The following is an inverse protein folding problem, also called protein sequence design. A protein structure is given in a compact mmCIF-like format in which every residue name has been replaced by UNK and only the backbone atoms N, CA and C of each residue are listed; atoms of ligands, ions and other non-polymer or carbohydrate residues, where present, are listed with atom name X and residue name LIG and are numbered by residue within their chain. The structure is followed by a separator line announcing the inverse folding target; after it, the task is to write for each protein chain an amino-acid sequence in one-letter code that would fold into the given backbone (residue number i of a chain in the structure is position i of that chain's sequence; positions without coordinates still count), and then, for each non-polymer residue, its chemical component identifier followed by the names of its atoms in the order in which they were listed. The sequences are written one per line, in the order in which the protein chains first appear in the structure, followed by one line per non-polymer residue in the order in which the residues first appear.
data_IF_001697205308
#
_entry.id   IF_001697205308
#
_cell.length_a   1.000
_cell.length_b   1.000
_cell.length_c   1.000
_cell.angle_alpha   90.00
_cell.angle_beta   90.00
_cell.angle_gamma   90.00
#
_symmetry.space_group_name_H-M   'P 1'
#
loop_
_entity.id
_entity.type
_entity.pdbx_description
1 polymer ?
#
# COMPACT_ATOMS: atom_id res chain seq x y z
N UNK A 1 -33.30 2.31 17.09
CA UNK A 1 -32.74 1.97 16.00
C UNK A 1 -32.04 3.32 15.04
N UNK A 2 -33.30 3.53 14.58
CA UNK A 2 -33.17 4.84 13.37
C UNK A 2 -32.54 6.18 13.70
N UNK A 3 -33.34 6.55 15.20
CA UNK A 3 -32.82 7.86 15.58
C UNK A 3 -31.33 7.65 16.05
N UNK A 4 -30.84 6.63 16.86
CA UNK A 4 -29.24 6.49 16.96
C UNK A 4 -28.31 6.37 16.17
N UNK A 5 -29.00 5.89 14.63
CA UNK A 5 -27.74 5.74 13.53
C UNK A 5 -28.02 6.86 13.08
N UNK A 6 -29.10 7.40 12.89
CA UNK A 6 -29.06 9.08 11.88
C UNK A 6 -28.00 10.31 13.21
N UNK A 7 -28.54 10.35 14.32
CA UNK A 7 -28.10 11.48 14.68
C UNK A 7 -26.43 11.17 15.32
N UNK A 8 -26.47 9.84 16.46
CA UNK A 8 -24.81 9.32 16.63
C UNK A 8 -23.86 8.93 15.32
N UNK A 9 -24.53 7.86 14.93
CA UNK A 9 -23.10 6.95 13.78
C UNK A 9 -23.27 7.66 12.68
N UNK A 10 -23.72 8.53 11.84
CA UNK A 10 -23.78 9.03 11.00
C UNK A 10 -22.56 10.29 10.91
N UNK A 11 -23.34 11.10 12.52
CA UNK A 11 -22.53 12.38 12.52
C UNK A 11 -20.58 11.70 13.26
N UNK A 12 -20.55 10.70 13.62
CA UNK A 12 -19.16 9.85 13.68
C UNK A 12 -18.40 9.45 13.22
N UNK A 13 -19.13 8.55 12.24
CA UNK A 13 -18.21 8.27 10.93
C UNK A 13 -17.97 9.93 9.63
N UNK A 14 -18.78 10.38 9.80
CA UNK A 14 -18.49 12.45 9.01
C UNK A 14 -17.16 12.51 9.97
N UNK A 15 -17.12 13.09 11.21
CA UNK A 15 -16.12 13.30 12.01
C UNK A 15 -14.60 12.47 11.69
N UNK A 16 -15.01 11.20 11.85
CA UNK A 16 -13.74 10.38 11.55
C UNK A 16 -13.07 10.50 9.88
N UNK A 17 -14.26 10.62 9.55
CA UNK A 17 -13.50 10.58 7.52
C UNK A 17 -12.82 11.78 7.47
N UNK A 18 -13.86 13.04 7.89
CA UNK A 18 -12.74 14.27 8.06
C UNK A 18 -11.62 14.13 8.97
N UNK A 19 -11.40 13.51 9.99
CA UNK A 19 -10.10 12.98 11.02
C UNK A 19 -9.17 12.56 9.54
N UNK A 20 -9.70 11.56 9.11
CA UNK A 20 -8.72 11.00 8.19
C UNK A 20 -8.32 11.43 7.35
N UNK A 21 -9.00 12.32 6.11
CA UNK A 21 -8.55 13.32 4.96
C UNK A 21 -7.84 14.33 5.65
N UNK A 22 -8.19 14.63 6.79
CA UNK A 22 -7.51 16.59 7.27
C UNK A 22 -5.88 16.01 8.00
N UNK A 23 -5.67 14.99 8.38
CA UNK A 23 -3.90 14.00 8.74
C UNK A 23 -3.43 13.30 7.60
N UNK A 24 -4.11 13.03 6.47
CA UNK A 24 -3.53 11.82 5.48
C UNK A 24 -2.70 13.21 4.97
N UNK A 25 -1.19 12.76 5.41
CA UNK A 25 0.49 12.89 4.41
C UNK A 25 0.56 12.04 3.62
N UNK A 26 0.78 12.24 2.46
CA UNK A 26 1.54 11.33 2.38
C UNK A 26 2.93 11.52 2.42
N UNK A 27 3.32 10.66 2.93
CA UNK A 27 4.77 10.37 3.75
C UNK A 27 6.02 9.73 2.71
N UNK A 28 6.88 10.37 2.82
CA UNK A 28 8.11 9.97 2.32
C UNK A 28 8.59 8.22 2.07
N UNK A 29 8.86 7.49 0.83
CA UNK A 29 8.87 6.30 1.05
C UNK A 29 10.49 6.23 1.52
N UNK A 30 10.46 4.80 2.30
CA UNK A 30 12.14 4.48 3.40
C UNK A 30 12.51 3.96 1.66
N UNK A 31 13.46 4.02 2.20
CA UNK A 31 14.75 3.74 1.42
C UNK A 31 14.43 1.85 1.35
N UNK A 32 15.16 1.05 0.24
CA UNK A 32 14.91 -0.41 0.07
C UNK A 32 16.20 -0.94 0.59
N UNK A 33 15.61 -1.47 1.56
CA UNK A 33 16.74 -2.80 2.19
C UNK A 33 16.00 -4.42 1.98
N UNK A 34 17.09 -5.10 1.44
CA UNK A 34 17.06 -6.67 1.04
C UNK A 34 16.70 -7.13 2.85
N UNK A 35 15.84 -7.43 3.25
CA UNK A 35 15.42 -8.13 4.65
C UNK A 35 15.26 -9.54 3.81
N UNK A 36 15.82 -10.46 4.73
CA UNK A 36 15.87 -11.78 4.04
C UNK A 36 14.61 -12.53 4.36
N UNK A 37 14.05 -12.17 5.61
CA UNK A 37 12.56 -12.18 5.83
C UNK A 37 11.19 -11.96 5.36
N UNK A 38 11.83 -10.63 4.38
CA UNK A 38 11.27 -9.66 3.49
C UNK A 38 11.34 -10.46 2.25
N UNK A 39 9.98 -9.82 1.29
CA UNK A 39 9.88 -10.04 -0.12
C UNK A 39 10.05 -11.78 -0.52
N UNK A 40 10.17 -12.85 0.18
CA UNK A 40 10.33 -13.57 -0.06
C UNK A 40 9.25 -14.32 -1.15
N UNK A 41 10.02 -15.08 -2.57
CA UNK A 41 9.36 -15.62 -3.42
C UNK A 41 10.27 -16.97 -3.57
N UNK A 42 9.63 -17.95 -2.92
CA UNK A 42 9.73 -19.25 -3.19
C UNK A 42 9.47 -20.12 -4.44
N UNK A 43 7.86 -19.07 -4.45
CA UNK A 43 7.51 -19.79 -6.05
C UNK A 43 6.43 -18.28 -7.00
N UNK A 44 6.44 -18.30 -7.67
CA UNK A 44 6.04 -17.39 -8.56
C UNK A 44 4.29 -17.39 -8.82
N UNK A 45 4.20 -16.21 -8.38
CA UNK A 45 3.10 -16.02 -8.58
C UNK A 45 1.90 -16.02 -9.52
N UNK A 46 0.89 -17.06 -9.50
CA UNK A 46 0.13 -17.87 -10.35
C UNK A 46 -0.84 -16.43 -11.25
N UNK A 47 -1.32 -15.12 -10.84
CA UNK A 47 -1.62 -14.42 -11.84
C UNK A 47 -0.97 -13.59 -12.55
N UNK A 48 -2.01 -13.17 -13.56
CA UNK A 48 -1.13 -12.26 -14.74
C UNK A 48 -0.69 -11.21 -14.18
N UNK A 49 0.94 -11.57 -14.56
CA UNK A 49 1.98 -10.04 -14.12
C UNK A 49 3.03 -10.29 -14.12
N UNK A 50 3.67 -10.98 -14.88
CA UNK A 50 5.09 -11.97 -14.87
C UNK A 50 5.54 -12.68 -13.16
N UNK A 51 4.85 -13.24 -12.60
CA UNK A 51 4.97 -13.56 -11.72
C UNK A 51 5.79 -13.42 -9.94
N UNK A 52 6.01 -12.05 -10.63
CA UNK A 52 7.23 -11.09 -9.47
C UNK A 52 6.19 -10.10 -8.41
N UNK A 53 5.04 -9.25 -9.33
CA UNK A 53 4.63 -8.94 -8.64
C UNK A 53 3.37 -9.27 -7.77
N UNK A 54 2.71 -9.05 -6.30
CA UNK A 54 1.78 -9.17 -5.98
C UNK A 54 0.46 -8.48 -6.97
N UNK A 55 -0.55 -9.55 -5.85
CA UNK A 55 -1.83 -8.86 -7.15
C UNK A 55 -2.57 -7.63 -6.33
N UNK A 56 -1.85 -6.83 -5.23
CA UNK A 56 -2.27 -5.96 -5.29
C UNK A 56 -1.17 -4.83 -5.25
N UNK A 57 0.02 -4.99 -6.05
CA UNK A 57 1.02 -3.92 -6.73
C UNK A 57 0.94 -2.61 -6.46
N UNK A 58 1.61 -1.82 -5.90
CA UNK A 58 1.68 -0.70 -6.20
C UNK A 58 2.86 -0.37 -6.50
N UNK A 59 3.45 0.35 -8.14
CA UNK A 59 4.72 0.21 -8.34
C UNK A 59 5.73 1.01 -7.04
N UNK A 60 5.30 2.62 -7.06
CA UNK A 60 5.50 3.46 -5.90
C UNK A 60 5.64 2.70 -4.73
N UNK A 61 5.02 1.79 -4.00
CA UNK A 61 5.03 1.90 -2.30
C UNK A 61 5.56 0.32 -2.14
N UNK A 62 5.58 -0.52 -3.18
CA UNK A 62 5.97 -2.40 -3.13
C UNK A 62 7.26 -2.44 -3.98
N UNK A 63 8.23 -2.38 -3.09
CA UNK A 63 9.54 -3.04 -3.99
C UNK A 63 9.71 -4.25 -4.16
N UNK A 64 10.44 -4.81 -5.66
CA UNK A 64 10.42 -5.77 -5.78
C UNK A 64 11.54 -6.68 -5.55
N UNK A 65 11.79 -7.93 -4.82
CA UNK A 65 13.38 -8.32 -4.99
C UNK A 65 13.73 -8.83 -6.25
N UNK A 66 15.16 -8.78 -6.54
CA UNK A 66 16.41 -8.13 -5.73
C UNK A 66 16.53 -7.04 -5.74
N UNK A 67 15.44 -6.06 -7.07
CA UNK A 67 16.34 -5.16 -7.56
C UNK A 67 16.04 -3.74 -6.50
N UNK A 68 15.11 -4.01 -5.82
CA UNK A 68 14.09 -2.73 -5.28
C UNK A 68 13.28 -2.34 -5.94
N UNK A 69 13.13 -0.88 -5.57
CA UNK A 69 11.53 -0.36 -6.04
C UNK A 69 11.85 0.18 -8.06
N UNK A 70 10.44 -0.33 -8.16
CA UNK A 70 10.40 0.06 -9.84
C UNK A 70 10.86 1.19 -10.49
N UNK A 71 10.57 2.11 -9.95
CA UNK A 71 10.62 3.94 -10.29
C UNK A 71 12.26 4.06 -10.08
N UNK A 72 13.09 2.84 -9.36
CA UNK A 72 14.79 3.51 -9.28
C UNK A 72 15.08 2.53 -10.77
N UNK A 73 15.01 1.42 -10.91
CA UNK A 73 15.22 0.30 -11.42
C UNK A 73 15.12 0.85 -12.79
N UNK A 74 14.10 1.21 -13.40
CA UNK A 74 13.36 1.95 -14.32
C UNK A 74 14.93 3.37 -14.81
N UNK A 75 15.38 3.63 -13.93
CA UNK A 75 16.11 5.33 -13.80
C UNK A 75 18.03 4.82 -14.39
N UNK A 76 17.80 3.74 -13.60
CA UNK A 76 19.23 3.17 -13.48
C UNK A 76 19.55 2.17 -15.12
N UNK A 77 18.49 2.05 -16.01
CA UNK A 77 18.78 0.99 -17.03
C UNK A 77 18.98 2.29 -18.07
#
# INVERSE_FOLDING_TARGET
WKRLSLMCALPLVAILTAFVFSTRHEEERPEFVFWPHMYKREKTFFFKGGGNRTMYHNPHWNALPPDGYEDEIDLEA
#
